data_IF_675686621461
#
_entry.id   IF_675686621461
#
_cell.length_a   1.000
_cell.length_b   1.000
_cell.length_c   1.000
_cell.angle_alpha   90.00
_cell.angle_beta   90.00
_cell.angle_gamma   90.00
#
_symmetry.space_group_name_H-M   'P 1'
#
loop_
_entity.id
_entity.type
_entity.pdbx_description
1 polymer ?
#
# COMPACT_ATOMS: atom_id res chain seq x y z
N UNK A 1 -17.57 -18.27 31.07
CA UNK A 1 -16.93 -17.62 32.46
C UNK A 1 -15.16 -17.59 32.38
N UNK A 2 -14.94 -16.23 32.54
CA UNK A 2 -13.89 -15.72 32.00
C UNK A 2 -12.92 -15.16 30.63
N UNK A 3 -12.27 -14.18 30.38
CA UNK A 3 -12.33 -12.92 31.01
C UNK A 3 -11.56 -11.68 30.20
N UNK A 4 -12.23 -11.32 28.55
CA UNK A 4 -11.27 -10.01 29.08
C UNK A 4 -12.41 -9.22 27.61
N UNK A 5 -12.91 -8.63 28.38
CA UNK A 5 -13.86 -7.31 28.08
C UNK A 5 -12.48 -5.98 27.50
N UNK A 6 -12.66 -6.26 26.51
CA UNK A 6 -11.84 -4.75 25.44
C UNK A 6 -13.17 -4.27 24.49
N UNK A 7 -13.92 -3.23 24.70
CA UNK A 7 -14.80 -3.23 23.76
C UNK A 7 -14.02 -2.44 22.59
N UNK A 8 -13.90 -2.54 21.33
CA UNK A 8 -13.62 -2.54 20.39
C UNK A 8 -14.34 -0.95 20.25
N UNK A 9 -13.74 0.23 20.40
CA UNK A 9 -14.01 1.39 19.62
C UNK A 9 -13.90 1.45 18.62
N UNK A 10 -14.56 0.91 17.51
CA UNK A 10 -15.09 1.09 15.75
C UNK A 10 -15.25 2.78 15.68
N UNK A 11 -14.27 3.30 15.47
CA UNK A 11 -14.63 4.60 15.14
C UNK A 11 -14.96 4.27 13.70
N UNK A 12 -16.46 4.10 13.28
CA UNK A 12 -17.20 4.03 12.27
C UNK A 12 -17.58 5.89 11.65
N UNK A 13 -16.68 6.18 10.89
CA UNK A 13 -17.10 7.50 10.25
C UNK A 13 -17.90 7.12 9.13
N UNK A 14 -19.14 7.62 8.80
CA UNK A 14 -20.21 7.58 7.94
C UNK A 14 -20.61 8.85 7.49
N UNK A 15 -20.22 8.99 6.06
CA UNK A 15 -20.78 9.94 5.18
C UNK A 15 -22.13 10.03 5.10
N UNK A 16 -22.70 10.93 5.59
CA UNK A 16 -24.10 11.66 5.52
C UNK A 16 -24.21 12.72 4.55
N UNK A 17 -25.08 12.69 3.59
CA UNK A 17 -25.04 13.28 2.15
C UNK A 17 -25.15 14.92 2.26
N UNK A 18 -24.13 15.15 1.20
CA UNK A 18 -24.02 16.54 0.04
C UNK A 18 -24.60 17.58 0.70
N UNK A 19 -23.69 18.95 0.87
CA UNK A 19 -23.96 20.57 0.70
C UNK A 19 -23.19 21.06 1.89
N UNK A 20 -22.68 21.88 1.79
CA UNK A 20 -22.11 22.61 2.52
C UNK A 20 -21.49 22.80 4.39
N UNK A 21 -20.07 23.20 3.95
CA UNK A 21 -20.00 23.51 5.67
C UNK A 21 -20.28 24.01 6.42
N UNK A 22 -21.38 23.71 7.53
CA UNK A 22 -21.49 24.96 8.35
C UNK A 22 -20.92 24.03 9.78
N UNK A 23 -20.38 25.09 10.36
CA UNK A 23 -19.77 25.07 11.85
C UNK A 23 -21.26 24.62 12.36
N UNK A 24 -21.29 23.63 13.09
CA UNK A 24 -22.41 23.59 14.46
C UNK A 24 -22.16 24.45 15.67
N UNK A 25 -23.13 25.44 16.12
CA UNK A 25 -22.47 26.63 17.37
C UNK A 25 -23.00 25.66 18.24
N UNK A 26 -21.68 25.74 19.36
CA UNK A 26 -21.62 25.50 20.92
C UNK A 26 -22.76 26.03 21.97
N UNK A 27 -23.18 26.25 22.63
CA UNK A 27 -24.04 27.05 23.33
C UNK A 27 -23.51 28.22 24.00
N UNK A 28 -23.90 29.25 23.89
CA UNK A 28 -23.35 30.16 24.86
C UNK A 28 -23.62 30.07 26.46
N UNK A 29 -22.77 31.28 27.40
CA UNK A 29 -22.92 31.93 28.59
C UNK A 29 -21.95 32.80 29.07
N UNK A 30 -22.02 33.81 29.42
CA UNK A 30 -22.54 35.22 28.93
C UNK A 30 -21.29 36.00 29.37
N UNK A 31 -21.45 37.13 28.51
CA UNK A 31 -20.77 38.20 28.29
C UNK A 31 -19.94 38.92 29.02
N UNK A 32 -18.27 39.46 29.03
CA UNK A 32 -17.46 40.18 29.95
C UNK A 32 -15.82 40.05 29.45
N UNK A 33 -16.28 41.87 28.81
CA UNK A 33 -15.14 42.45 28.44
C UNK A 33 -13.96 42.08 27.44
N UNK A 34 -14.15 43.00 26.25
CA UNK A 34 -13.63 44.43 25.69
C UNK A 34 -11.71 43.82 25.50
N UNK A 35 -11.67 43.73 23.83
CA UNK A 35 -10.12 44.26 23.51
C UNK A 35 -8.86 43.68 23.76
N UNK A 36 -7.92 42.86 23.00
CA UNK A 36 -6.76 42.79 22.65
C UNK A 36 -6.71 42.41 21.22
N UNK A 37 -6.51 43.20 20.14
CA UNK A 37 -6.15 42.69 18.84
C UNK A 37 -4.59 41.80 18.95
N UNK A 38 -4.76 40.05 18.11
CA UNK A 38 -3.92 39.32 18.42
C UNK A 38 -3.98 39.04 16.73
N UNK A 39 -2.24 40.02 16.15
CA UNK A 39 -2.41 39.62 14.70
C UNK A 39 -2.64 37.93 14.31
N UNK A 40 -2.85 37.55 13.59
CA UNK A 40 -2.59 37.22 12.29
C UNK A 40 -1.19 36.17 12.30
N UNK A 41 -0.77 35.18 13.41
CA UNK A 41 0.37 34.22 13.14
C UNK A 41 0.10 32.93 12.22
N UNK A 42 0.47 33.17 10.70
CA UNK A 42 0.29 32.54 9.99
C UNK A 42 1.87 31.52 10.49
N UNK A 43 1.37 30.40 10.61
CA UNK A 43 2.30 29.05 10.63
C UNK A 43 2.50 29.03 9.40
N UNK A 44 3.96 29.64 8.72
CA UNK A 44 4.65 29.37 7.98
C UNK A 44 5.20 28.01 8.21
N UNK A 45 5.22 26.66 7.65
CA UNK A 45 5.88 25.44 7.75
C UNK A 45 7.29 25.85 7.32
N UNK A 46 8.32 25.48 8.16
CA UNK A 46 9.57 26.09 7.34
C UNK A 46 10.07 24.64 6.51
N UNK A 47 9.83 24.28 5.19
CA UNK A 47 10.21 23.19 4.59
C UNK A 47 11.68 23.02 4.15
N UNK A 48 12.85 22.30 4.75
CA UNK A 48 13.94 22.72 4.31
C UNK A 48 14.55 21.37 3.85
N UNK A 49 15.24 21.05 2.70
CA UNK A 49 16.36 20.33 2.54
C UNK A 49 17.53 19.95 2.85
N UNK A 50 17.96 18.67 3.44
CA UNK A 50 19.44 18.36 3.18
C UNK A 50 19.92 17.24 1.83
N UNK A 51 21.11 17.76 1.53
CA UNK A 51 21.84 16.65 0.74
C UNK A 51 22.94 16.11 1.88
N UNK A 52 23.14 15.21 1.98
CA UNK A 52 24.53 14.09 2.18
C UNK A 52 25.19 13.12 1.84
N UNK A 53 26.59 12.78 1.26
CA UNK A 53 26.54 12.06 0.67
C UNK A 53 27.37 10.93 1.90
N UNK A 54 27.48 9.71 2.07
CA UNK A 54 27.95 8.49 2.89
C UNK A 54 28.56 7.57 1.79
N UNK A 55 29.69 6.84 2.61
CA UNK A 55 30.08 6.04 2.56
C UNK A 55 29.75 4.65 2.89
N UNK A 56 29.76 3.78 2.14
CA UNK A 56 28.92 2.23 2.67
C UNK A 56 29.71 1.56 3.45
N UNK A 57 29.13 2.33 4.59
CA UNK A 57 29.48 1.14 5.80
C UNK A 57 28.05 0.98 6.48
N UNK A 58 28.51 -0.13 7.36
CA UNK A 58 27.28 -0.76 8.05
C UNK A 58 27.07 0.18 9.48
N UNK A 59 25.83 0.46 9.29
CA UNK A 59 25.45 1.75 10.25
C UNK A 59 25.84 3.18 9.99
N UNK A 60 26.33 3.59 8.78
CA UNK A 60 26.50 4.98 7.88
C UNK A 60 25.15 5.52 8.54
N UNK A 61 24.21 5.08 8.00
CA UNK A 61 23.12 6.18 7.48
C UNK A 61 22.42 6.51 8.86
N UNK A 62 22.32 5.23 9.80
CA UNK A 62 21.71 5.30 11.05
C UNK A 62 22.60 5.67 11.86
N UNK A 63 23.71 5.94 12.10
CA UNK A 63 24.39 7.51 12.54
C UNK A 63 23.84 8.30 12.03
N UNK A 64 24.07 8.79 10.82
CA UNK A 64 23.55 10.06 10.14
C UNK A 64 22.07 10.21 10.50
N UNK A 65 21.12 9.49 10.87
CA UNK A 65 19.71 9.58 11.20
C UNK A 65 19.50 10.20 12.67
N UNK A 66 20.69 9.80 13.30
CA UNK A 66 20.86 9.41 15.13
C UNK A 66 20.65 10.77 15.18
N UNK A 67 21.47 12.01 14.27
CA UNK A 67 21.56 13.03 14.58
C UNK A 67 20.38 14.06 14.50
N UNK A 68 19.27 13.52 13.80
CA UNK A 68 18.02 14.19 13.49
C UNK A 68 17.17 13.91 14.59
N UNK A 69 17.48 12.06 15.03
CA UNK A 69 16.77 11.96 16.11
C UNK A 69 16.80 12.67 17.42
N UNK A 70 18.34 12.98 17.75
CA UNK A 70 18.77 13.83 18.99
C UNK A 70 18.23 15.06 19.48
N UNK A 71 18.15 15.84 17.89
CA UNK A 71 17.10 17.01 17.75
C UNK A 71 16.17 17.37 17.49
N UNK A 72 15.17 16.27 18.03
CA UNK A 72 13.78 16.27 17.24
C UNK A 72 13.40 16.94 16.00
N UNK A 73 14.13 16.84 14.90
CA UNK A 73 13.57 16.85 14.03
C UNK A 73 13.02 16.00 12.90
N UNK A 74 11.64 16.28 12.75
CA UNK A 74 11.00 15.35 12.07
C UNK A 74 11.66 15.50 10.58
N UNK A 75 11.44 14.05 9.73
CA UNK A 75 11.94 13.93 9.04
C UNK A 75 10.60 13.94 8.04
N UNK A 76 10.17 14.34 7.14
CA UNK A 76 9.03 14.27 6.05
C UNK A 76 9.46 12.97 4.90
N UNK A 77 10.55 13.41 4.38
CA UNK A 77 11.03 12.22 3.45
C UNK A 77 12.54 12.18 3.36
N UNK A 78 12.82 11.08 3.08
CA UNK A 78 14.49 10.29 2.98
C UNK A 78 14.12 9.82 1.44
N UNK A 79 15.02 10.21 0.82
CA UNK A 79 15.79 9.58 -1.21
C UNK A 79 17.49 9.05 -0.56
N UNK A 80 16.97 7.87 -1.40
CA UNK A 80 18.79 7.49 -1.32
C UNK A 80 18.95 7.56 -2.95
N UNK A 81 20.18 7.88 -3.53
CA UNK A 81 20.91 7.78 -5.11
C UNK A 81 21.73 7.04 -5.04
N UNK A 82 22.29 6.74 -5.87
CA UNK A 82 23.69 6.28 -6.11
C UNK A 82 24.56 7.32 -6.27
N UNK A 83 25.44 7.42 -5.28
CA UNK A 83 26.42 8.53 -6.05
C UNK A 83 27.69 8.28 -7.33
N UNK A 84 27.38 9.59 -8.21
CA UNK A 84 27.89 9.54 -9.31
C UNK A 84 29.60 10.01 -8.83
N UNK A 85 30.29 9.59 -7.32
CA UNK A 85 31.00 10.06 -7.44
C UNK A 85 32.13 9.00 -7.01
N UNK A 86 33.76 8.90 -7.17
CA UNK A 86 34.84 7.92 -6.75
C UNK A 86 34.34 7.47 -5.36
N UNK A 87 34.60 8.34 -4.50
CA UNK A 87 34.16 7.91 -3.32
C UNK A 87 33.27 8.17 -1.63
N UNK A 88 32.17 8.53 -2.64
CA UNK A 88 31.02 7.93 -1.92
C UNK A 88 29.86 7.35 -2.86
N UNK A 89 29.12 6.08 -1.92
CA UNK A 89 28.57 4.96 -2.47
C UNK A 89 27.15 5.69 -2.28
N UNK A 90 26.62 6.30 -1.76
CA UNK A 90 25.18 6.87 -2.07
C UNK A 90 25.01 8.57 -1.42
N UNK A 91 24.25 9.17 -2.48
CA UNK A 91 24.02 10.21 -2.11
C UNK A 91 22.33 10.63 -1.10
N UNK A 92 22.41 10.80 0.15
CA UNK A 92 20.85 11.16 0.66
C UNK A 92 20.48 12.37 0.55
N UNK A 93 19.23 12.67 -0.09
CA UNK A 93 18.39 13.63 0.07
C UNK A 93 17.02 13.20 1.76
N UNK A 94 17.17 14.40 2.10
CA UNK A 94 16.02 14.41 3.35
C UNK A 94 16.00 15.50 3.49
N UNK A 95 14.39 15.49 3.54
CA UNK A 95 13.50 16.88 3.59
C UNK A 95 13.06 17.16 5.03
N UNK A 96 13.39 17.76 6.01
CA UNK A 96 12.76 18.13 6.94
C UNK A 96 11.68 19.15 7.74
N UNK A 97 11.03 19.31 8.42
CA UNK A 97 10.33 20.59 9.43
C UNK A 97 10.96 20.76 10.46
N UNK A 98 12.03 22.13 9.98
CA UNK A 98 12.75 22.78 11.16
C UNK A 98 12.97 24.23 10.80
N UNK A 99 13.00 24.38 11.99
CA UNK A 99 13.40 26.44 11.69
C UNK A 99 14.84 26.20 11.68
N UNK A 100 15.32 27.40 11.03
CA UNK A 100 16.89 28.03 10.65
C UNK A 100 17.89 27.52 11.72
N UNK A 101 17.74 27.77 13.07
CA UNK A 101 18.09 27.37 14.11
C UNK A 101 18.71 26.42 14.63
N UNK A 102 17.71 25.31 14.15
CA UNK A 102 17.84 23.65 14.33
C UNK A 102 18.49 23.42 13.05
N UNK A 103 18.19 23.72 12.12
CA UNK A 103 18.84 23.78 10.48
C UNK A 103 20.15 23.90 10.59
N UNK A 104 20.93 24.55 11.66
CA UNK A 104 22.07 25.20 11.41
C UNK A 104 22.93 23.70 12.63
N UNK A 105 22.31 23.67 13.33
CA UNK A 105 22.99 23.06 14.55
C UNK A 105 23.04 21.40 13.77
N UNK A 106 21.70 21.55 13.03
CA UNK A 106 21.70 19.65 12.28
C UNK A 106 23.30 19.79 11.19
N UNK A 107 23.04 20.16 10.24
CA UNK A 107 24.07 20.79 9.68
C UNK A 107 25.69 20.43 10.47
N UNK A 108 25.69 21.40 11.24
CA UNK A 108 26.90 21.29 12.23
C UNK A 108 27.00 19.59 12.87
N UNK A 109 26.34 19.12 13.84
CA UNK A 109 26.39 17.75 14.06
C UNK A 109 26.49 16.52 12.78
N UNK A 110 26.06 16.67 11.78
CA UNK A 110 25.65 15.66 10.44
C UNK A 110 27.24 15.86 9.71
N UNK A 111 27.72 17.43 9.75
CA UNK A 111 29.62 17.51 9.00
C UNK A 111 30.43 16.07 9.88
N UNK A 112 30.07 16.02 10.95
CA UNK A 112 30.88 15.08 11.90
C UNK A 112 30.64 13.46 11.80
N UNK A 113 29.42 12.80 10.85
CA UNK A 113 28.94 11.95 10.52
C UNK A 113 28.99 11.58 9.55
N UNK A 114 28.83 12.27 8.56
CA UNK A 114 28.96 12.07 7.29
C UNK A 114 29.71 12.60 6.28
N UNK A 115 30.31 11.98 4.97
CA UNK A 115 31.40 11.95 4.17
C UNK A 115 31.47 13.57 3.46
N UNK A 116 30.10 14.29 3.09
CA UNK A 116 30.25 15.75 2.57
C UNK A 116 28.67 16.27 3.03
N UNK A 117 28.11 17.48 3.29
CA UNK A 117 27.33 17.96 3.07
C UNK A 117 26.81 19.05 2.50
N UNK A 118 27.69 19.40 1.25
CA UNK A 118 27.44 20.25 0.74
C UNK A 118 29.12 20.44 -0.36
N UNK A 119 28.04 20.31 -2.02
CA UNK A 119 29.36 19.92 -2.88
C UNK A 119 30.81 20.98 -2.96
N UNK A 120 30.80 22.03 -2.03
CA UNK A 120 31.67 22.98 -2.12
C UNK A 120 32.66 22.55 -0.86
N UNK A 121 32.27 22.01 -0.10
CA UNK A 121 33.36 21.67 1.28
C UNK A 121 33.93 20.29 1.57
N UNK A 122 34.00 19.57 0.15
CA UNK A 122 34.73 18.33 0.48
C UNK A 122 35.97 18.81 -0.53
N UNK A 123 36.10 19.63 -1.17
CA UNK A 123 37.29 20.25 -1.84
C UNK A 123 38.33 20.63 -0.71
N UNK A 124 38.29 20.80 0.26
CA UNK A 124 39.25 20.85 1.62
C UNK A 124 39.51 19.81 2.44
N UNK A 125 39.19 18.50 1.87
CA UNK A 125 40.05 17.51 3.15
C UNK A 125 40.46 17.25 3.60
N UNK A 126 39.34 17.71 4.38
CA UNK A 126 39.28 17.72 6.13
C UNK A 126 39.72 15.68 6.60
N UNK A 127 40.44 15.83 7.38
CA UNK A 127 40.37 14.06 8.23
C UNK A 127 39.52 13.99 9.38
N UNK A 128 38.87 12.70 9.40
CA UNK A 128 37.71 12.95 10.00
C UNK A 128 38.38 12.05 10.87
N UNK A 129 37.98 12.50 12.20
CA UNK A 129 38.31 11.59 13.79
C UNK A 129 37.90 10.34 13.32
N UNK A 130 37.86 9.77 14.45
CA UNK A 130 38.25 8.86 14.87
C UNK A 130 36.45 7.94 14.81
N UNK A 131 35.99 6.80 14.77
CA UNK A 131 34.90 6.46 15.00
C UNK A 131 34.11 6.29 16.18
N UNK A 132 33.54 7.23 16.73
CA UNK A 132 32.77 7.28 18.35
C UNK A 132 31.76 5.85 18.30
N UNK A 133 32.15 4.70 19.07
CA UNK A 133 31.53 3.84 19.29
C UNK A 133 29.75 4.00 19.45
N UNK A 134 29.23 3.28 18.64
CA UNK A 134 27.38 3.48 18.68
C UNK A 134 27.33 3.11 19.91
N UNK A 135 26.67 4.25 20.52
CA UNK A 135 25.66 4.40 22.14
C UNK A 135 24.37 2.99 21.26
N UNK A 136 24.26 1.81 21.38
CA UNK A 136 23.41 1.17 21.08
C UNK A 136 21.90 2.13 21.05
N UNK A 137 21.64 2.84 19.68
CA UNK A 137 20.45 2.93 19.42
C UNK A 137 19.38 1.93 19.70
N UNK A 138 18.42 2.10 20.25
CA UNK A 138 17.28 1.03 20.64
C UNK A 138 16.76 1.39 19.06
N UNK A 139 17.53 0.36 17.83
CA UNK A 139 16.52 0.49 17.20
C UNK A 139 15.36 -0.02 17.63
N UNK A 140 13.80 0.56 17.18
CA UNK A 140 12.18 0.07 17.57
C UNK A 140 12.49 -1.10 17.28
N UNK A 141 12.82 -2.21 18.53
CA UNK A 141 12.85 -3.65 18.10
C UNK A 141 11.32 -4.02 17.78
N UNK A 142 10.69 -3.96 16.17
CA UNK A 142 9.63 -4.53 15.62
C UNK A 142 10.08 -6.03 16.27
N UNK A 143 9.82 -6.80 17.18
CA UNK A 143 10.46 -8.26 17.50
C UNK A 143 9.86 -8.81 16.55
N UNK A 144 9.17 -10.10 16.60
CA UNK A 144 8.55 -10.93 15.38
C UNK A 144 7.71 -10.17 15.32
N UNK A 145 7.56 -9.13 14.63
CA UNK A 145 6.65 -8.05 13.58
C UNK A 145 6.44 -9.50 12.11
N UNK A 146 4.64 -10.45 12.04
CA UNK A 146 4.70 -11.03 10.84
C UNK A 146 4.95 -9.98 9.58
N UNK A 147 5.81 -10.90 8.92
CA UNK A 147 6.43 -10.10 7.37
C UNK A 147 5.00 -9.52 6.93
N UNK A 148 4.70 -8.52 5.78
CA UNK A 148 3.69 -8.24 5.23
C UNK A 148 4.55 -7.26 3.92
N UNK A 149 3.60 -7.47 3.04
CA UNK A 149 4.29 -6.89 1.30
C UNK A 149 4.33 -5.69 1.32
N UNK A 150 5.23 -4.63 1.12
CA UNK A 150 5.76 -3.26 1.09
C UNK A 150 5.42 -2.73 0.04
N UNK A 151 5.49 -3.03 -0.72
CA UNK A 151 5.45 -2.86 -2.54
C UNK A 151 4.50 -4.07 -3.25
N UNK A 152 3.32 -2.98 -4.21
CA UNK A 152 2.35 -4.15 -5.00
C UNK A 152 3.32 -5.50 -5.14
N UNK A 153 4.81 -5.47 -6.22
CA UNK A 153 5.53 -6.47 -6.30
C UNK A 153 5.68 -7.21 -5.22
N UNK A 154 5.74 -7.24 -3.89
CA UNK A 154 5.65 -8.09 -3.18
C UNK A 154 4.68 -8.96 -3.05
N UNK A 155 3.55 -8.64 -3.56
CA UNK A 155 2.26 -9.69 -3.44
C UNK A 155 2.68 -10.87 -4.26
N UNK A 156 3.61 -11.00 -5.32
CA UNK A 156 4.14 -12.26 -6.03
C UNK A 156 4.37 -13.05 -4.86
N UNK A 157 5.23 -12.58 -3.07
CA UNK A 157 5.62 -13.56 -2.67
C UNK A 157 4.39 -13.70 -1.46
N UNK A 158 3.22 -13.05 -1.48
CA UNK A 158 2.07 -13.36 -0.73
C UNK A 158 0.97 -14.70 -1.26
N UNK A 159 1.20 -15.73 -1.73
CA UNK A 159 0.28 -16.55 -2.35
C UNK A 159 -0.22 -18.16 -1.84
N UNK A 160 0.34 -17.32 -0.50
CA UNK A 160 -0.25 -19.27 -0.08
C UNK A 160 -1.49 -19.62 0.01
N UNK A 161 -1.73 -20.91 -0.85
CA UNK A 161 -3.33 -21.13 -1.24
C UNK A 161 -3.25 -21.95 0.04
N UNK A 162 -4.30 -21.96 1.01
CA UNK A 162 -4.55 -23.00 1.60
C UNK A 162 -5.59 -24.00 1.42
N UNK A 163 -6.89 -24.08 0.36
CA UNK A 163 -7.76 -24.73 0.70
C UNK A 163 -7.89 -24.37 -1.51
N UNK A 164 -8.51 -25.53 -1.81
CA UNK A 164 -9.14 -25.26 -3.56
C UNK A 164 -7.91 -25.15 -4.61
N UNK A 165 -6.93 -25.10 -4.44
CA UNK A 165 -5.82 -25.28 -5.17
C UNK A 165 -5.89 -26.23 -6.56
N UNK A 166 -4.92 -27.19 -6.58
CA UNK A 166 -4.54 -28.25 -7.42
C UNK A 166 -5.57 -29.64 -6.71
N UNK A 167 -5.72 -29.40 -5.26
CA UNK A 167 -6.37 -30.80 -5.07
C UNK A 167 -8.14 -30.25 -4.36
N UNK A 168 -8.83 -30.90 -4.59
CA UNK A 168 -10.13 -30.81 -3.91
C UNK A 168 -10.79 -31.98 -3.36
N UNK A 169 -11.59 -31.13 -2.17
CA UNK A 169 -12.27 -32.00 -1.56
C UNK A 169 -12.98 -33.28 -1.67
N UNK A 170 -13.12 -34.78 -1.14
CA UNK A 170 -13.58 -35.36 -1.82
C UNK A 170 -15.44 -35.92 -1.58
N UNK A 171 -16.10 -34.39 -1.13
CA UNK A 171 -17.48 -33.66 -1.35
C UNK A 171 -17.54 -33.23 -2.45
N UNK A 172 -16.78 -32.40 -3.01
CA UNK A 172 -16.45 -31.60 -4.39
C UNK A 172 -17.27 -32.55 -5.61
N UNK A 173 -18.36 -31.75 -6.75
CA UNK A 173 -19.37 -32.63 -7.01
C UNK A 173 -18.13 -32.89 -8.70
N UNK A 174 -17.11 -32.37 -8.67
CA UNK A 174 -15.94 -32.77 -9.60
C UNK A 174 -14.77 -33.13 -9.25
N UNK A 175 -15.05 -34.01 -7.82
CA UNK A 175 -13.66 -35.12 -7.29
C UNK A 175 -13.61 -35.91 -7.90
N UNK A 176 -14.26 -36.72 -8.34
CA UNK A 176 -14.41 -37.88 -9.31
C UNK A 176 -14.56 -37.85 -11.46
N UNK A 177 -13.97 -36.18 -11.42
CA UNK A 177 -14.20 -36.08 -12.83
C UNK A 177 -12.86 -35.70 -13.23
N UNK A 178 -11.91 -36.93 -14.14
CA UNK A 178 -10.72 -36.41 -13.78
C UNK A 178 -10.14 -35.19 -15.30
N UNK A 179 -11.50 -34.58 -15.85
CA UNK A 179 -11.10 -33.80 -17.09
C UNK A 179 -11.25 -32.48 -16.53
N UNK A 180 -12.14 -32.02 -15.76
CA UNK A 180 -12.65 -31.14 -14.45
C UNK A 180 -11.13 -31.00 -13.63
N UNK A 181 -9.94 -32.10 -12.68
CA UNK A 181 -9.37 -32.15 -12.24
C UNK A 181 -7.95 -31.57 -13.30
N UNK A 182 -8.12 -32.42 -14.13
CA UNK A 182 -6.89 -31.51 -15.48
C UNK A 182 -7.09 -29.87 -15.56
N UNK A 183 -8.82 -29.80 -15.96
CA UNK A 183 -8.81 -28.28 -16.26
C UNK A 183 -8.45 -27.64 -14.99
N UNK A 184 -9.02 -27.85 -13.93
CA UNK A 184 -8.77 -27.04 -12.65
C UNK A 184 -7.14 -27.01 -12.49
N UNK A 185 -5.59 -27.78 -13.28
CA UNK A 185 -4.65 -27.54 -12.73
C UNK A 185 -4.19 -26.87 -13.67
N UNK A 186 -4.72 -26.86 -14.90
CA UNK A 186 -4.41 -25.76 -15.85
C UNK A 186 -4.63 -24.25 -15.65
N UNK A 187 -6.02 -23.62 -14.77
CA UNK A 187 -6.02 -22.46 -14.27
C UNK A 187 -5.21 -22.50 -12.89
N UNK A 188 -4.33 -23.47 -12.13
CA UNK A 188 -3.42 -23.37 -10.95
C UNK A 188 -2.26 -22.91 -11.55
N UNK A 189 -1.73 -23.48 -12.69
CA UNK A 189 -0.55 -23.43 -13.30
C UNK A 189 -0.25 -21.93 -13.76
N UNK A 190 -1.70 -21.46 -14.53
CA UNK A 190 -1.43 -20.00 -14.57
C UNK A 190 -1.37 -19.13 -13.87
N UNK A 191 -2.27 -18.74 -12.65
CA UNK A 191 -1.74 -18.08 -11.27
C UNK A 191 -0.52 -18.49 -10.90
N UNK A 192 -0.29 -19.75 -10.56
CA UNK A 192 1.28 -19.50 -10.16
C UNK A 192 2.62 -19.43 -10.93
N UNK A 193 2.17 -18.88 -12.22
CA UNK A 193 3.06 -18.52 -13.29
C UNK A 193 2.68 -16.86 -13.25
N UNK A 194 1.75 -16.30 -12.68
CA UNK A 194 1.37 -14.54 -12.97
C UNK A 194 2.61 -14.11 -11.82
N UNK A 195 2.93 -12.56 -12.44
CA UNK A 195 3.97 -12.00 -11.76
C UNK A 195 3.49 -10.66 -11.92
N UNK A 196 3.63 -9.95 -11.27
CA UNK A 196 3.25 -8.11 -11.08
C UNK A 196 3.89 -7.79 -12.29
N UNK A 197 3.04 -6.79 -13.09
CA UNK A 197 2.85 -6.15 -14.15
C UNK A 197 3.20 -6.76 -15.80
N UNK A 198 3.33 -7.73 -15.37
CA UNK A 198 2.48 -8.83 -16.67
C UNK A 198 0.88 -9.04 -17.02
N UNK A 199 0.60 -8.83 -18.13
CA UNK A 199 -1.07 -8.96 -18.33
C UNK A 199 -1.39 -10.59 -17.86
N UNK A 200 -2.91 -10.24 -17.54
CA UNK A 200 -3.59 -11.66 -16.90
C UNK A 200 -3.56 -12.30 -18.48
N UNK A 201 -3.03 -13.62 -18.38
CA UNK A 201 -3.16 -14.35 -18.90
C UNK A 201 -4.83 -14.60 -19.50
N UNK A 202 -4.98 -14.86 -20.55
CA UNK A 202 -6.27 -15.12 -21.27
C UNK A 202 -6.57 -16.84 -21.28
N UNK A 203 -7.50 -17.32 -21.03
CA UNK A 203 -8.48 -18.00 -21.54
C UNK A 203 -9.41 -18.42 -22.50
N UNK A 204 -9.26 -19.67 -23.28
CA UNK A 204 -9.85 -20.18 -24.02
C UNK A 204 -11.03 -20.99 -23.15
N UNK A 205 -12.39 -20.70 -22.67
CA UNK A 205 -13.22 -21.51 -22.07
C UNK A 205 -13.87 -22.71 -22.99
N UNK A 206 -14.29 -23.77 -22.49
CA UNK A 206 -14.71 -24.60 -23.89
C UNK A 206 -16.65 -24.13 -23.52
N UNK A 207 -17.02 -24.57 -24.51
CA UNK A 207 -18.48 -24.45 -24.56
C UNK A 207 -19.49 -24.72 -23.47
N UNK A 208 -18.95 -25.95 -22.66
CA UNK A 208 -19.63 -26.54 -21.47
C UNK A 208 -19.77 -25.43 -20.19
N UNK A 209 -18.28 -24.68 -20.01
CA UNK A 209 -17.87 -23.66 -18.76
C UNK A 209 -18.61 -22.67 -19.71
N UNK A 210 -18.74 -22.19 -20.54
CA UNK A 210 -19.35 -21.10 -21.10
C UNK A 210 -21.09 -20.90 -20.96
N UNK A 211 -21.87 -22.47 -21.23
CA UNK A 211 -23.12 -22.60 -20.98
C UNK A 211 -23.42 -22.66 -19.95
N UNK A 212 -22.76 -23.03 -18.60
CA UNK A 212 -22.53 -23.00 -17.50
C UNK A 212 -22.73 -21.60 -16.75
N UNK A 213 -21.91 -20.92 -17.31
CA UNK A 213 -21.82 -19.48 -17.04
C UNK A 213 -23.28 -18.84 -17.46
N UNK A 214 -23.50 -18.81 -18.60
CA UNK A 214 -24.94 -18.57 -19.06
C UNK A 214 -26.01 -19.21 -18.28
N UNK A 215 -26.16 -20.00 -18.26
CA UNK A 215 -27.07 -20.18 -17.09
C UNK A 215 -27.15 -19.58 -15.55
N UNK A 216 -26.07 -19.66 -15.06
CA UNK A 216 -25.44 -18.40 -14.01
C UNK A 216 -26.27 -17.61 -14.20
N UNK A 217 -25.42 -16.59 -14.89
CA UNK A 217 -26.33 -15.74 -15.38
C UNK A 217 -27.32 -14.85 -15.77
N UNK A 218 -28.04 -15.56 -16.76
CA UNK A 218 -29.81 -15.74 -16.84
C UNK A 218 -30.12 -15.52 -14.98
N UNK A 219 -29.80 -16.61 -14.59
CA UNK A 219 -30.74 -16.49 -13.47
C UNK A 219 -30.60 -15.38 -12.10
N UNK A 220 -29.17 -15.15 -11.88
CA UNK A 220 -28.78 -13.80 -11.38
C UNK A 220 -29.32 -12.65 -12.06
N UNK A 221 -29.41 -12.57 -12.78
CA UNK A 221 -29.43 -10.99 -13.94
C UNK A 221 -31.68 -10.84 -13.37
N UNK A 222 -32.29 -11.83 -13.40
CA UNK A 222 -33.26 -11.39 -12.91
C UNK A 222 -33.39 -11.16 -11.79
N UNK A 223 -32.58 -11.28 -10.72
CA UNK A 223 -32.78 -10.68 -9.21
C UNK A 223 -32.07 -9.77 -8.89
N UNK A 224 -31.20 -9.06 -9.65
CA UNK A 224 -30.25 -7.79 -9.73
C UNK A 224 -31.19 -6.58 -9.53
N UNK A 225 -32.65 -6.59 -10.02
CA UNK A 225 -33.26 -5.10 -10.07
C UNK A 225 -33.80 -5.36 -8.77
N UNK A 226 -33.80 -6.33 -8.23
CA UNK A 226 -34.96 -6.51 -6.87
C UNK A 226 -33.95 -6.53 -5.64
N UNK A 227 -33.02 -7.02 -5.67
CA UNK A 227 -32.07 -7.82 -4.37
C UNK A 227 -30.36 -6.39 -4.58
N UNK A 228 -29.77 -6.06 -5.86
CA UNK A 228 -28.35 -5.33 -5.78
C UNK A 228 -28.53 -3.82 -5.34
N UNK A 229 -27.78 -3.61 -4.97
CA UNK A 229 -27.50 -2.06 -4.44
C UNK A 229 -27.60 -1.21 -5.32
N UNK A 230 -27.47 -0.17 -5.35
CA UNK A 230 -27.49 1.28 -5.93
C UNK A 230 -26.36 1.02 -6.96
N UNK A 231 -25.01 0.77 -6.42
CA UNK A 231 -23.96 1.22 -6.90
C UNK A 231 -23.71 -0.48 -7.62
N UNK A 232 -24.18 -1.78 -7.22
CA UNK A 232 -24.45 -2.59 -8.39
C UNK A 232 -24.76 -2.09 -9.67
N UNK A 233 -26.10 -1.48 -9.70
CA UNK A 233 -26.99 -1.62 -10.84
C UNK A 233 -26.49 -0.35 -11.42
N UNK A 234 -25.69 0.83 -11.09
CA UNK A 234 -25.32 1.55 -11.67
C UNK A 234 -24.20 1.33 -12.44
N UNK A 235 -23.21 0.66 -11.89
CA UNK A 235 -21.96 -0.37 -12.59
C UNK A 235 -22.58 -1.45 -13.40
N UNK A 236 -23.51 -2.08 -13.50
CA UNK A 236 -23.92 -3.25 -14.49
C UNK A 236 -23.52 -3.15 -15.83
N UNK A 237 -24.52 -1.62 -16.48
CA UNK A 237 -24.33 -1.75 -17.87
C UNK A 237 -23.28 -1.06 -18.14
N UNK A 238 -22.07 -0.96 -17.18
CA UNK A 238 -20.71 -0.29 -17.85
C UNK A 238 -20.23 -1.96 -18.02
N UNK A 239 -20.02 -2.71 -16.99
CA UNK A 239 -19.79 -4.21 -17.26
C UNK A 239 -20.09 -5.05 -18.21
N UNK A 240 -21.29 -5.09 -18.69
CA UNK A 240 -22.10 -5.25 -20.04
C UNK A 240 -21.34 -4.86 -21.31
N UNK A 241 -21.15 -3.60 -21.42
CA UNK A 241 -20.84 -3.19 -22.60
C UNK A 241 -19.28 -2.73 -22.48
N UNK A 242 -18.92 -2.80 -21.53
CA UNK A 242 -16.66 -2.64 -21.89
C UNK A 242 -16.30 -3.95 -21.80
N UNK A 243 -16.57 -4.90 -20.68
CA UNK A 243 -16.38 -6.06 -20.30
C UNK A 243 -16.32 -7.14 -20.47
N UNK A 244 -17.93 -7.28 -21.46
CA UNK A 244 -18.16 -8.30 -22.10
C UNK A 244 -18.86 -9.54 -21.13
N UNK A 245 -19.25 -8.44 -20.42
CA UNK A 245 -20.79 -9.56 -19.69
C UNK A 245 -21.98 -10.05 -20.44
N UNK A 246 -21.92 -10.93 -20.82
CA UNK A 246 -23.04 -11.59 -21.27
C UNK A 246 -23.05 -13.08 -21.17
N UNK A 247 -24.66 -13.58 -21.61
CA UNK A 247 -24.61 -14.89 -21.28
C UNK A 247 -23.63 -15.66 -21.79
N UNK A 248 -23.70 -15.45 -23.37
CA UNK A 248 -22.88 -16.73 -24.50
C UNK A 248 -20.95 -16.12 -23.57
N UNK A 249 -20.68 -15.36 -23.06
CA UNK A 249 -18.89 -14.89 -23.12
C UNK A 249 -18.85 -14.60 -21.55
N UNK A 250 -18.11 -15.88 -20.76
CA UNK A 250 -16.89 -15.43 -19.88
C UNK A 250 -16.60 -14.93 -20.08
N UNK A 251 -16.41 -13.12 -18.72
CA UNK A 251 -15.32 -12.23 -19.04
C UNK A 251 -13.78 -12.40 -18.72
N UNK A 252 -12.58 -11.93 -19.40
CA UNK A 252 -11.68 -12.32 -19.48
C UNK A 252 -11.30 -11.53 -18.13
N UNK A 253 -9.93 -11.70 -17.10
CA UNK A 253 -9.82 -10.85 -16.00
C UNK A 253 -8.87 -9.62 -16.36
N UNK A 254 -7.82 -9.60 -17.70
CA UNK A 254 -7.26 -8.68 -18.17
C UNK A 254 -8.63 -7.58 -18.69
N UNK A 255 -9.71 -8.01 -19.30
CA UNK A 255 -10.20 -6.65 -19.68
C UNK A 255 -11.01 -6.66 -18.66
N UNK A 256 -10.86 -7.04 -17.33
CA UNK A 256 -11.91 -6.72 -16.19
C UNK A 256 -11.01 -5.35 -15.53
N UNK A 257 -9.45 -6.38 -15.40
CA UNK A 257 -8.65 -5.65 -14.63
C UNK A 257 -7.95 -4.29 -14.98
N UNK A 258 -8.03 -4.07 -16.31
CA UNK A 258 -7.71 -2.80 -17.32
C UNK A 258 -9.40 -1.70 -17.08
N UNK A 259 -10.49 -2.00 -17.10
CA UNK A 259 -11.27 -1.42 -17.06
C UNK A 259 -11.31 -1.16 -15.10
N UNK A 260 -11.71 -1.92 -14.58
CA UNK A 260 -10.97 -1.50 -13.13
C UNK A 260 -9.99 -0.33 -12.59
N UNK A 261 -8.71 -0.63 -13.18
CA UNK A 261 -8.07 -0.05 -12.84
C UNK A 261 -7.86 1.88 -13.31
N UNK A 262 -8.81 1.71 -14.41
CA UNK A 262 -9.16 2.97 -14.96
C UNK A 262 -10.28 3.60 -13.83
N UNK A 263 -10.94 2.65 -13.69
CA UNK A 263 -12.42 2.98 -12.85
C UNK A 263 -12.20 3.79 -11.61
N UNK A 264 -11.76 2.99 -10.41
CA UNK A 264 -11.37 3.24 -9.06
C UNK A 264 -9.80 2.91 -8.83
N UNK A 265 -8.38 2.60 -9.91
CA UNK A 265 -7.28 2.17 -9.20
C UNK A 265 -7.39 0.81 -8.68
N UNK A 266 -8.77 -0.47 -8.85
CA UNK A 266 -8.26 -1.06 -8.39
C UNK A 266 -7.74 -2.15 -9.72
N UNK A 267 -7.34 -3.62 -9.38
CA UNK A 267 -6.29 -4.21 -10.05
C UNK A 267 -6.43 -5.80 -9.72
N UNK A 268 -6.63 -6.64 -10.88
CA UNK A 268 -7.11 -7.74 -10.39
C UNK A 268 -5.87 -8.57 -10.67
N UNK A 269 -5.38 -9.93 -9.54
CA UNK A 269 -4.40 -10.66 -9.59
C UNK A 269 -5.34 -12.05 -9.71
N UNK A 270 -4.46 -12.92 -10.84
CA UNK A 270 -5.37 -14.33 -10.88
C UNK A 270 -4.63 -15.12 -9.54
N UNK A 271 -5.69 -15.45 -8.54
CA UNK A 271 -5.23 -16.60 -7.14
C UNK A 271 -5.77 -18.30 -7.98
N UNK A 272 -4.60 -18.99 -7.58
CA UNK A 272 -5.32 -20.77 -7.91
C UNK A 272 -6.15 -20.84 -6.75
N UNK A 273 -6.23 -20.45 -5.56
CA UNK A 273 -7.52 -20.77 -4.51
C UNK A 273 -7.79 -19.86 -3.17
N UNK A 274 -8.09 -20.38 -2.60
CA UNK A 274 -8.33 -19.37 -1.16
C UNK A 274 -7.02 -19.24 -0.66
N UNK A 275 -6.37 -17.97 -0.30
CA UNK A 275 -5.41 -17.52 0.24
C UNK A 275 -5.48 -17.71 1.59
N UNK A 276 -4.22 -17.14 2.32
CA UNK A 276 -4.98 -16.61 4.07
C UNK A 276 -5.31 -15.62 4.17
N UNK A 277 -6.24 -15.36 4.84
CA UNK A 277 -6.97 -14.00 5.08
C UNK A 277 -5.45 -12.66 5.66
N UNK A 278 -4.57 -13.28 5.85
CA UNK A 278 -3.66 -11.94 5.80
C UNK A 278 -2.92 -11.68 4.70
N UNK A 279 -3.09 -12.80 3.46
CA UNK A 279 -2.31 -12.20 2.22
C UNK A 279 -3.39 -12.16 1.51
N UNK A 280 -4.58 -12.39 1.39
CA UNK A 280 -5.71 -11.44 0.80
C UNK A 280 -6.15 -10.26 1.01
N UNK A 281 -6.12 -10.13 2.61
CA UNK A 281 -6.27 -8.55 2.95
C UNK A 281 -5.22 -7.88 2.99
N UNK A 282 -3.78 -8.43 2.80
CA UNK A 282 -2.66 -7.50 2.33
C UNK A 282 -2.78 -6.88 0.80
N UNK A 283 -3.73 -7.94 -0.14
CA UNK A 283 -3.62 -7.44 -1.12
C UNK A 283 -4.52 -6.51 -1.60
N UNK A 284 -5.65 -6.40 -0.71
CA UNK A 284 -6.11 -4.77 -0.45
C UNK A 284 -5.70 -3.66 -0.08
N UNK A 285 -4.67 -3.58 0.48
CA UNK A 285 -4.18 -2.31 1.09
C UNK A 285 -3.95 -1.68 -0.43
N UNK A 286 -3.13 -2.38 -1.09
CA UNK A 286 -2.39 -2.23 -2.65
C UNK A 286 -3.79 -1.65 -3.74
N UNK A 287 -5.48 -1.56 -3.65
CA UNK A 287 -6.12 -1.98 -4.05
C UNK A 287 -5.99 -3.24 -5.26
N UNK A 288 -5.36 -4.64 -4.92
CA UNK A 288 -5.54 -5.51 -5.61
C UNK A 288 -6.60 -6.75 -4.63
N UNK A 289 -7.30 -7.21 -5.62
CA UNK A 289 -8.36 -8.03 -5.54
C UNK A 289 -7.92 -9.61 -6.31
N UNK A 290 -7.69 -10.35 -5.47
CA UNK A 290 -7.44 -11.67 -5.48
C UNK A 290 -8.53 -12.10 -6.35
N UNK A 291 -8.43 -12.89 -7.60
CA UNK A 291 -9.60 -13.40 -8.30
C UNK A 291 -9.17 -14.53 -9.37
N UNK A 292 -10.39 -16.04 -8.86
CA UNK A 292 -9.92 -17.00 -9.28
C UNK A 292 -10.22 -16.97 -11.07
N UNK A 293 -9.56 -17.72 -11.91
CA UNK A 293 -10.52 -17.99 -13.57
C UNK A 293 -11.20 -19.45 -13.49
#
# INVERSE_FOLDING_TARGET
>A
MSASGKSLLGLWLYRASEKEWTLKDIPEAPAGSKNKSLADHEFQASHNSVIFSLKNQVGGLARALQVFQDLGVNVLHIESRPSGRKDAEHEILVDVDCDAKRMEQLMSLLKREVAAINLQLYETGGEMPPPTPLSTTASFDFGDMPWFPRKIGDLDRAQNVLMYGSELDADHPGFKDPLYRKRRQEFYQIAMSYQHGHPIPRVQYRPEEIKTWGVIFNELQKLYIKHACHEYLENWPELVRYCGYREDNIPQLEDLNIYLKRKTGFQLRPVAGYLSPRDFLSGLAFRVFHCTQ
#
